data_IF_781601766169
#
_entry.id   IF_781601766169
#
_cell.length_a   1.000
_cell.length_b   1.000
_cell.length_c   1.000
_cell.angle_alpha   90.00
_cell.angle_beta   90.00
_cell.angle_gamma   90.00
#
_symmetry.space_group_name_H-M   'P 1'
#
loop_
_entity.id
_entity.type
_entity.pdbx_description
1 polymer ?
#
# COMPACT_ATOMS: atom_id res chain seq x y z
N UNK A 1 14.82 25.35 -16.46
CA UNK A 1 13.70 24.80 -14.99
C UNK A 1 14.33 24.01 -13.89
N UNK A 2 13.80 24.01 -12.71
CA UNK A 2 13.55 22.90 -11.98
C UNK A 2 12.59 21.91 -12.14
N UNK A 3 11.98 21.11 -12.45
CA UNK A 3 11.29 19.97 -13.19
C UNK A 3 10.89 19.57 -11.44
N UNK A 4 9.52 20.11 -11.12
CA UNK A 4 9.30 19.22 -9.69
C UNK A 4 8.99 18.00 -9.84
N UNK A 5 9.40 17.20 -9.09
CA UNK A 5 8.87 16.23 -9.52
C UNK A 5 7.77 15.71 -7.91
N UNK A 6 6.72 15.13 -8.26
CA UNK A 6 5.52 14.78 -7.37
C UNK A 6 5.56 13.21 -7.20
N UNK A 7 5.19 13.04 -6.08
CA UNK A 7 4.83 11.67 -5.59
C UNK A 7 5.75 10.32 -6.29
N UNK A 8 5.62 9.24 -6.81
CA UNK A 8 6.46 8.12 -6.77
C UNK A 8 7.35 8.31 -7.51
N UNK A 9 7.24 9.34 -8.55
CA UNK A 9 8.67 9.51 -9.66
C UNK A 9 9.60 10.68 -9.12
N UNK A 10 9.17 11.15 -7.46
CA UNK A 10 10.73 11.90 -6.33
C UNK A 10 10.43 10.77 -5.37
N UNK A 11 11.55 10.86 -5.10
CA UNK A 11 13.10 11.56 -6.44
C UNK A 11 13.62 10.56 -7.71
N UNK A 12 13.78 11.43 -8.83
CA UNK A 12 13.81 11.09 -10.29
C UNK A 12 14.80 9.99 -10.52
N UNK A 13 14.02 8.33 -11.31
CA UNK A 13 14.94 7.61 -11.30
C UNK A 13 16.36 7.53 -12.02
N UNK A 14 16.75 8.92 -12.63
CA UNK A 14 17.86 9.05 -13.73
C UNK A 14 18.69 9.58 -12.40
N UNK A 15 18.69 10.01 -11.41
CA UNK A 15 19.82 10.60 -10.31
C UNK A 15 19.89 9.08 -9.24
N UNK A 16 18.96 8.76 -9.14
CA UNK A 16 19.50 6.96 -8.60
C UNK A 16 19.94 6.40 -9.12
N UNK A 17 19.77 6.53 -10.31
CA UNK A 17 20.81 5.32 -11.66
C UNK A 17 21.95 5.75 -11.42
N UNK A 18 22.37 7.12 -11.09
CA UNK A 18 24.06 7.49 -10.56
C UNK A 18 24.43 7.08 -9.83
N UNK A 19 24.03 6.48 -9.10
CA UNK A 19 24.52 6.19 -7.33
C UNK A 19 24.47 4.64 -7.20
N UNK A 20 23.92 3.64 -8.15
CA UNK A 20 24.06 2.50 -8.31
C UNK A 20 24.40 1.67 -9.79
N UNK A 21 24.96 0.37 -9.73
CA UNK A 21 25.27 0.12 -10.28
C UNK A 21 24.25 -0.79 -11.69
N UNK A 22 22.98 -0.64 -11.30
CA UNK A 22 22.24 -1.15 -12.24
C UNK A 22 20.59 -1.09 -11.35
N UNK A 23 19.83 -1.17 -12.27
CA UNK A 23 18.41 -0.62 -11.56
C UNK A 23 17.43 -2.09 -10.90
N UNK A 24 18.77 -3.03 -11.17
CA UNK A 24 18.18 -4.46 -9.87
C UNK A 24 18.64 -4.26 -8.90
N UNK A 25 20.21 -3.65 -8.53
CA UNK A 25 21.20 -3.14 -7.14
C UNK A 25 20.04 -2.20 -6.47
N UNK A 26 19.47 -1.06 -7.28
CA UNK A 26 18.72 -0.24 -6.85
C UNK A 26 17.43 -0.88 -6.22
N UNK A 27 16.61 -1.54 -6.90
CA UNK A 27 15.36 -2.33 -6.22
C UNK A 27 16.10 -3.02 -4.65
N UNK A 28 17.05 -4.05 -4.86
CA UNK A 28 17.66 -5.00 -3.85
C UNK A 28 17.97 -3.91 -2.85
N UNK A 29 19.11 -2.41 -2.92
CA UNK A 29 19.46 -1.79 -1.58
C UNK A 29 18.22 -0.67 -0.93
N UNK A 30 17.38 -0.65 -1.95
CA UNK A 30 15.94 0.16 -1.35
C UNK A 30 15.22 -0.67 -0.34
N UNK A 31 15.34 -1.87 -1.23
CA UNK A 31 14.12 -2.77 -0.64
C UNK A 31 14.82 -3.11 0.85
N UNK A 32 15.91 -3.42 0.82
CA UNK A 32 16.92 -3.86 2.41
C UNK A 32 16.68 -2.90 3.62
N UNK A 33 16.69 -1.64 2.32
CA UNK A 33 17.03 -0.74 3.91
C UNK A 33 15.41 -0.45 4.38
N UNK A 34 14.38 -0.55 3.78
CA UNK A 34 12.78 0.00 3.76
C UNK A 34 12.74 -1.31 5.07
N UNK A 35 12.57 -2.45 4.57
CA UNK A 35 13.09 -3.12 5.50
C UNK A 35 13.58 -2.96 7.02
N UNK A 36 14.84 -2.46 7.03
CA UNK A 36 15.33 -2.01 7.82
C UNK A 36 14.48 -0.81 8.75
N UNK A 37 14.24 0.50 7.55
CA UNK A 37 13.11 1.63 8.72
C UNK A 37 12.06 1.07 8.69
N UNK A 38 11.40 -0.04 8.56
CA UNK A 38 10.16 -1.33 9.11
C UNK A 38 10.22 -1.90 10.04
N UNK A 39 11.12 -2.69 10.43
CA UNK A 39 11.72 -3.28 11.51
C UNK A 39 12.22 -2.38 12.43
N UNK A 40 12.69 -1.04 12.45
CA UNK A 40 13.20 0.12 13.54
C UNK A 40 11.90 0.39 13.65
N UNK A 41 10.70 0.70 13.26
CA UNK A 41 9.35 1.40 13.82
C UNK A 41 8.78 0.23 14.19
N UNK A 42 8.97 -0.74 13.97
CA UNK A 42 8.08 -2.21 15.04
C UNK A 42 8.52 -2.29 16.29
N UNK A 43 10.10 -2.29 15.80
CA UNK A 43 10.88 -2.22 17.57
C UNK A 43 11.00 -1.53 18.06
N UNK A 44 10.27 -0.25 17.87
CA UNK A 44 10.65 1.17 18.57
C UNK A 44 10.07 1.43 20.19
N UNK A 45 9.07 0.04 20.12
CA UNK A 45 7.99 0.51 22.01
C UNK A 45 8.88 -1.40 22.40
N UNK A 46 9.75 -1.89 21.85
CA UNK A 46 10.03 -3.00 22.38
C UNK A 46 11.39 -2.78 22.91
N UNK A 47 12.14 -1.39 22.85
CA UNK A 47 13.38 -1.39 23.90
C UNK A 47 14.74 -2.17 23.25
N UNK A 48 14.60 -2.69 21.89
CA UNK A 48 15.51 -3.51 21.73
C UNK A 48 15.94 -2.73 20.21
N UNK A 49 17.45 -1.83 19.88
CA UNK A 49 17.93 -1.05 19.22
C UNK A 49 18.37 -1.69 17.79
N UNK A 50 18.27 -2.96 17.51
CA UNK A 50 19.04 -3.40 16.61
C UNK A 50 18.91 -2.45 15.02
N UNK A 51 17.87 -2.38 14.79
CA UNK A 51 17.86 -1.15 13.40
C UNK A 51 18.12 0.03 13.45
N UNK A 52 18.67 0.86 12.51
CA UNK A 52 18.82 2.28 12.51
C UNK A 52 17.37 2.87 11.90
N UNK A 53 17.24 3.75 12.33
CA UNK A 53 16.29 4.76 12.10
C UNK A 53 16.33 5.35 10.70
N UNK A 54 15.65 6.40 9.96
CA UNK A 54 15.26 7.20 8.80
C UNK A 54 16.71 8.14 9.13
N UNK A 55 17.46 8.25 7.79
CA UNK A 55 18.69 9.13 7.91
C UNK A 55 18.18 10.86 7.65
N UNK A 56 17.19 10.10 6.95
CA UNK A 56 16.29 11.89 6.49
C UNK A 56 15.20 12.40 6.93
N UNK A 57 14.91 13.29 6.77
CA UNK A 57 13.43 13.96 7.26
C UNK A 57 12.52 13.66 6.93
N UNK A 58 11.88 12.94 7.66
CA UNK A 58 10.41 12.05 7.23
C UNK A 58 9.11 12.92 7.62
N UNK A 59 8.46 12.99 5.98
CA UNK A 59 7.03 13.39 6.70
C UNK A 59 5.71 12.52 7.13
N UNK A 60 4.82 12.77 7.44
CA UNK A 60 4.10 11.94 8.10
C UNK A 60 3.15 10.68 7.96
N UNK A 61 3.23 9.98 7.80
CA UNK A 61 3.00 8.61 7.36
C UNK A 61 4.02 8.12 5.99
N UNK A 62 4.86 8.62 5.80
CA UNK A 62 5.59 8.38 4.85
C UNK A 62 5.77 6.80 5.08
N UNK A 63 6.09 6.28 3.62
CA UNK A 63 6.24 4.62 3.82
C UNK A 63 7.75 4.68 3.59
N UNK A 64 8.17 4.03 3.99
CA UNK A 64 9.81 2.79 4.26
C UNK A 64 10.06 3.17 3.67
N UNK A 65 9.58 2.95 1.99
CA UNK A 65 10.21 2.66 0.64
C UNK A 65 10.87 3.99 0.23
N UNK A 66 9.29 4.97 0.19
CA UNK A 66 10.05 6.36 -0.14
C UNK A 66 11.46 6.65 0.63
N UNK A 67 11.11 7.03 2.04
CA UNK A 67 12.47 7.18 2.90
C UNK A 67 13.91 6.83 2.44
N UNK A 68 13.87 5.34 1.95
CA UNK A 68 14.73 4.65 1.40
C UNK A 68 15.43 5.67 0.09
N UNK A 69 14.39 5.57 -0.79
CA UNK A 69 15.19 6.34 -1.87
C UNK A 69 15.77 7.67 -1.90
N UNK A 70 15.31 8.70 -1.00
CA UNK A 70 15.65 9.52 -1.02
C UNK A 70 16.99 9.57 0.40
N UNK A 71 17.11 8.40 1.42
CA UNK A 71 18.40 8.36 1.72
C UNK A 71 19.57 7.85 0.47
N UNK A 72 19.02 7.47 -0.53
CA UNK A 72 20.09 6.98 -1.55
C UNK A 72 20.05 8.14 -1.92
N UNK A 73 19.36 9.04 -3.03
CA UNK A 73 19.47 10.28 -3.39
C UNK A 73 20.48 10.99 -2.58
N UNK A 74 20.33 10.94 -1.00
CA UNK A 74 21.77 12.12 -0.49
C UNK A 74 22.44 11.66 -0.12
N UNK A 75 22.92 10.30 -1.18
CA UNK A 75 24.33 9.61 -0.44
C UNK A 75 24.89 9.65 0.91
N UNK A 76 23.71 9.08 1.70
CA UNK A 76 23.73 9.04 2.93
C UNK A 76 24.11 7.16 3.27
N UNK A 77 24.26 6.38 2.11
CA UNK A 77 24.13 4.61 2.36
C UNK A 77 25.50 4.29 1.45
N UNK A 78 25.96 3.41 1.93
CA UNK A 78 26.81 2.65 1.18
C UNK A 78 26.43 0.98 1.01
N UNK A 79 26.10 0.54 -0.43
CA UNK A 79 25.92 -0.47 -1.15
C UNK A 79 27.53 -1.46 -1.12
N UNK A 80 27.62 -2.52 -0.31
CA UNK A 80 28.41 -3.64 -0.66
C UNK A 80 27.80 -4.85 -1.34
N UNK A 81 28.64 -5.13 -2.46
CA UNK A 81 28.28 -6.41 -3.04
C UNK A 81 28.41 -7.45 -2.24
N UNK A 82 27.15 -8.68 -2.24
CA UNK A 82 27.50 -9.86 -1.17
C UNK A 82 28.51 -10.50 -2.17
N UNK A 83 29.22 -11.15 -1.47
CA UNK A 83 30.10 -12.23 -1.53
C UNK A 83 29.55 -13.63 -1.90
N UNK A 84 30.24 -14.47 -3.09
CA UNK A 84 29.21 -15.78 -3.51
C UNK A 84 29.16 -16.64 -2.48
N UNK A 85 30.12 -16.81 -1.10
CA UNK A 85 29.87 -17.54 0.02
C UNK A 85 28.80 -17.00 0.82
N UNK A 86 28.40 -15.40 0.46
CA UNK A 86 27.10 -15.01 1.09
C UNK A 86 25.64 -15.58 0.53
N UNK A 87 25.84 -15.58 -1.09
CA UNK A 87 24.51 -15.84 -1.59
C UNK A 87 24.01 -17.37 -1.37
N UNK A 88 25.33 -18.15 -1.10
CA UNK A 88 25.17 -19.84 -1.04
C UNK A 88 24.53 -19.97 0.28
N UNK A 89 25.07 -19.25 1.65
CA UNK A 89 24.06 -19.01 2.88
C UNK A 89 23.11 -18.62 2.70
N UNK A 90 22.50 -18.51 2.10
CA UNK A 90 20.97 -17.74 1.83
C UNK A 90 20.30 -18.12 1.16
N UNK A 91 20.57 -19.48 0.14
CA UNK A 91 20.21 -19.97 -0.68
C UNK A 91 19.40 -20.70 -0.76
N UNK A 92 20.21 -21.67 0.93
CA UNK A 92 19.64 -22.56 1.16
C UNK A 92 18.17 -22.05 2.35
N UNK A 93 17.80 -20.54 2.18
CA UNK A 93 16.62 -20.25 2.89
C UNK A 93 15.30 -20.68 1.79
N UNK A 94 14.36 -21.68 3.05
CA UNK A 94 13.04 -22.25 2.39
C UNK A 94 12.31 -21.33 2.40
N UNK A 95 12.30 -21.31 0.77
CA UNK A 95 11.30 -20.43 0.31
C UNK A 95 10.55 -21.33 -0.07
N UNK A 96 9.42 -21.31 0.58
CA UNK A 96 8.72 -22.49 0.43
C UNK A 96 7.91 -22.14 -0.77
N UNK A 97 7.62 -23.45 -1.28
CA UNK A 97 7.14 -24.02 -2.74
C UNK A 97 5.80 -22.37 -3.16
N UNK A 98 6.16 -22.06 -3.89
CA UNK A 98 5.32 -20.74 -4.05
C UNK A 98 3.87 -21.80 -4.84
N UNK A 99 3.20 -22.73 -4.19
CA UNK A 99 2.02 -23.39 -4.82
C UNK A 99 0.50 -22.60 -5.46
N UNK A 100 0.38 -22.28 -6.12
CA UNK A 100 -0.43 -22.14 -6.73
C UNK A 100 -1.62 -22.41 -6.67
N UNK A 101 -2.75 -22.23 -5.75
CA UNK A 101 -3.61 -23.24 -5.54
C UNK A 101 -4.32 -22.75 -6.95
N UNK A 102 -4.23 -23.95 -7.24
CA UNK A 102 -4.98 -24.62 -8.99
C UNK A 102 -4.41 -25.20 -10.16
N UNK A 103 -2.71 -25.26 -9.76
CA UNK A 103 -1.94 -26.33 -10.79
C UNK A 103 -1.97 -27.61 -10.24
N UNK A 104 -3.10 -28.06 -9.74
CA UNK A 104 -3.36 -29.18 -10.08
C UNK A 104 -3.63 -29.74 -11.70
N UNK A 105 -2.16 -29.69 -12.22
CA UNK A 105 -2.40 -30.56 -13.92
C UNK A 105 -3.52 -30.02 -14.32
N UNK A 106 -4.17 -29.20 -14.74
CA UNK A 106 -4.97 -28.92 -16.23
C UNK A 106 -3.86 -28.80 -17.03
N UNK A 107 -3.74 -30.08 -17.91
CA UNK A 107 -3.08 -29.91 -18.83
C UNK A 107 -3.31 -29.10 -20.20
N UNK A 108 -2.92 -28.18 -20.46
CA UNK A 108 -2.80 -27.07 -21.27
C UNK A 108 -2.82 -27.97 -22.65
N UNK A 109 -4.41 -28.55 -22.58
CA UNK A 109 -4.38 -29.26 -23.85
C UNK A 109 -4.39 -27.95 -25.33
N UNK A 110 -3.58 -28.63 -26.26
CA UNK A 110 -3.50 -27.29 -27.38
C UNK A 110 -4.88 -27.49 -28.34
N UNK A 111 -5.57 -28.30 -27.89
CA UNK A 111 -7.26 -28.36 -28.39
C UNK A 111 -8.22 -27.37 -28.15
N UNK A 112 -7.75 -26.90 -27.42
CA UNK A 112 -8.80 -25.28 -26.59
C UNK A 112 -8.91 -24.36 -27.45
N UNK A 113 -7.70 -24.07 -28.15
CA UNK A 113 -7.78 -23.12 -29.03
C UNK A 113 -8.05 -23.46 -30.80
N UNK A 114 -8.14 -24.63 -31.18
CA UNK A 114 -8.75 -25.56 -32.67
C UNK A 114 -9.78 -25.26 -32.61
N UNK A 115 -11.01 -25.36 -31.90
CA UNK A 115 -12.47 -25.25 -32.05
C UNK A 115 -13.14 -24.14 -31.87
N UNK A 116 -14.08 -23.70 -32.90
CA UNK A 116 -14.86 -22.63 -33.08
C UNK A 116 -15.68 -22.59 -32.21
N UNK A 117 -15.77 -22.05 -31.40
CA UNK A 117 -15.89 -21.61 -29.71
C UNK A 117 -16.08 -20.40 -29.49
N UNK A 118 -16.21 -19.31 -30.22
CA UNK A 118 -15.96 -17.66 -30.30
C UNK A 118 -16.92 -17.70 -29.21
N UNK A 119 -16.62 -17.46 -27.60
CA UNK A 119 -17.67 -16.41 -26.81
C UNK A 119 -19.22 -16.28 -27.00
N UNK A 120 -19.63 -16.93 -26.60
CA UNK A 120 -21.03 -16.90 -26.20
C UNK A 120 -21.55 -15.92 -25.17
N UNK A 121 -21.49 -14.67 -25.54
CA UNK A 121 -21.35 -13.65 -24.47
C UNK A 121 -22.10 -14.28 -23.53
N UNK A 122 -21.78 -14.24 -22.22
CA UNK A 122 -22.58 -14.84 -21.04
C UNK A 122 -22.57 -13.16 -19.91
N UNK A 123 -23.21 -12.62 -19.80
CA UNK A 123 -23.48 -11.51 -19.19
C UNK A 123 -22.93 -11.22 -17.81
N UNK A 124 -21.74 -10.73 -17.78
CA UNK A 124 -21.11 -10.15 -16.56
C UNK A 124 -22.26 -9.71 -15.57
N UNK A 125 -22.46 -9.92 -14.61
CA UNK A 125 -23.38 -9.31 -13.63
C UNK A 125 -22.19 -8.01 -13.06
N UNK A 126 -22.76 -6.61 -13.24
CA UNK A 126 -21.28 -5.82 -12.80
C UNK A 126 -21.05 -5.71 -11.22
N UNK A 127 -19.76 -5.94 -11.55
CA UNK A 127 -19.16 -5.92 -10.75
C UNK A 127 -19.07 -4.99 -9.18
N UNK A 128 -19.64 -3.95 -9.51
CA UNK A 128 -19.72 -2.92 -8.67
C UNK A 128 -20.57 -3.37 -6.80
N UNK A 129 -20.89 -4.29 -7.16
CA UNK A 129 -21.90 -4.95 -6.13
C UNK A 129 -20.71 -6.20 -5.10
N UNK A 130 -20.44 -5.55 -4.05
CA UNK A 130 -19.79 -6.48 -3.18
C UNK A 130 -20.11 -7.47 -2.49
N UNK A 131 -19.10 -8.89 -2.65
CA UNK A 131 -20.01 -9.89 -2.08
C UNK A 131 -20.05 -10.25 -0.51
N UNK A 132 -19.31 -9.21 -0.19
CA UNK A 132 -19.34 -9.54 1.42
C UNK A 132 -20.97 -8.63 2.50
N UNK A 133 -21.89 -8.09 1.86
CA UNK A 133 -23.14 -7.74 2.73
C UNK A 133 -24.53 -8.52 2.59
N UNK A 134 -24.54 -9.53 3.62
CA UNK A 134 -25.88 -9.95 3.73
C UNK A 134 -27.11 -9.07 3.41
N UNK A 135 -27.58 -9.09 2.56
CA UNK A 135 -29.09 -8.47 2.57
C UNK A 135 -29.68 -8.77 3.40
N UNK A 136 -30.16 -7.82 4.74
CA UNK A 136 -30.93 -8.36 5.44
C UNK A 136 -32.10 -7.07 4.60
N UNK A 137 -33.38 -7.64 4.52
CA UNK A 137 -34.42 -6.98 4.15
C UNK A 137 -35.39 -7.17 5.29
N UNK A 138 -34.63 -5.95 6.28
CA UNK A 138 -35.81 -5.55 6.77
C UNK A 138 -36.36 -4.06 6.28
N UNK A 139 -37.78 -3.80 6.28
CA UNK A 139 -38.47 -2.81 6.21
C UNK A 139 -38.67 -1.44 6.48
N UNK A 140 -38.02 -0.51 5.46
CA UNK A 140 -38.10 1.11 5.88
C UNK A 140 -38.84 1.55 6.55
N UNK A 141 -38.24 1.74 7.69
CA UNK A 141 -39.52 3.06 8.84
C UNK A 141 -38.52 4.39 8.76
N UNK A 142 -39.93 4.65 8.58
CA UNK A 142 -39.92 6.53 7.68
C UNK A 142 -38.61 7.36 8.69
N UNK A 143 -38.20 8.30 8.10
CA UNK A 143 -37.68 9.62 9.20
C UNK A 143 -38.62 9.87 10.31
N UNK A 144 -37.76 9.48 11.34
CA UNK A 144 -38.48 9.93 12.37
C UNK A 144 -37.69 11.49 13.15
N UNK A 145 -38.13 12.29 12.79
CA UNK A 145 -38.00 13.91 13.26
C UNK A 145 -38.52 13.77 14.70
N UNK A 146 -37.51 14.63 15.30
CA UNK A 146 -37.58 14.44 17.14
C UNK A 146 -38.33 15.36 17.12
N UNK A 147 -40.19 15.47 17.68
CA UNK A 147 -41.06 16.05 18.17
C UNK A 147 -41.17 15.80 19.71
N UNK A 148 -41.07 16.39 20.60
CA UNK A 148 -41.71 16.15 21.60
C UNK A 148 -42.72 16.37 21.72
N UNK A 149 -43.89 15.69 22.82
CA UNK A 149 -45.02 15.96 22.91
C UNK A 149 -45.98 16.75 22.92
N UNK A 150 -45.62 17.95 22.67
CA UNK A 150 -46.25 19.48 22.26
C UNK A 150 -46.77 19.89 21.05
N UNK A 151 -46.21 19.27 19.91
CA UNK A 151 -46.59 19.89 18.66
C UNK A 151 -45.71 21.00 18.12
N UNK A 152 -44.87 21.51 18.35
CA UNK A 152 -44.07 22.70 17.86
C UNK A 152 -43.06 22.61 17.25
N UNK A 153 -42.54 22.88 16.07
CA UNK A 153 -40.95 22.87 15.44
C UNK A 153 -39.74 23.62 16.34
N UNK A 154 -38.95 23.29 16.40
CA UNK A 154 -37.82 23.62 17.23
C UNK A 154 -36.96 24.66 15.88
N UNK A 155 -37.46 26.06 16.06
CA UNK A 155 -36.66 26.98 15.32
C UNK A 155 -35.47 27.15 15.44
N UNK A 156 -34.37 26.92 14.77
CA UNK A 156 -33.11 27.70 15.09
C UNK A 156 -33.34 29.01 14.51
N UNK A 157 -33.12 30.30 15.64
CA UNK A 157 -32.54 31.40 15.40
C UNK A 157 -31.34 31.48 16.02
N UNK A 158 -30.46 32.26 15.87
CA UNK A 158 -29.37 33.41 15.46
C UNK A 158 -30.38 34.30 16.32
N UNK A 159 -30.20 34.88 16.99
CA UNK A 159 -29.98 36.40 17.09
C UNK A 159 -29.19 37.19 18.93
N UNK A 160 -28.56 37.52 18.60
CA UNK A 160 -28.26 39.05 18.69
C UNK A 160 -28.62 39.41 20.52
N UNK A 161 -27.66 39.81 21.55
CA UNK A 161 -27.62 41.00 22.37
C UNK A 161 -28.73 41.10 23.80
N UNK A 162 -28.19 41.40 24.93
CA UNK A 162 -28.24 42.44 25.79
C UNK A 162 -28.59 42.12 27.14
N UNK A 163 -27.74 43.22 27.98
CA UNK A 163 -27.54 43.87 29.21
C UNK A 163 -28.32 43.42 30.84
N UNK A 164 -27.64 43.21 31.42
CA UNK A 164 -28.04 43.92 32.82
C UNK A 164 -29.07 43.64 33.23
N UNK A 165 -29.03 42.79 34.46
CA UNK A 165 -28.50 43.46 36.21
C UNK A 165 -28.32 42.54 37.07
#
# INVERSE_FOLDING_TARGET
MTEQYEGIVNPPIDTLLEKVDSKYALVLFAAKRARQINAYYSQLHEGLFEYVGPLVDTKLNEKPLSIAMREIEEDLLEATPMTEEQINGEASGDFGGFELSGDSGAEFSDDAFSGEGFLTDTEVPDATTDPGLATDESPVAEEAVSTDLDGTPTEGTDDEADHQS
#
